data_IF_836390663117
#
_entry.id   IF_836390663117
#
_cell.length_a   1.000
_cell.length_b   1.000
_cell.length_c   1.000
_cell.angle_alpha   90.00
_cell.angle_beta   90.00
_cell.angle_gamma   90.00
#
_symmetry.space_group_name_H-M   'P 1'
#
loop_
_entity.id
_entity.type
_entity.pdbx_description
1 polymer ?
#
# COMPACT_ATOMS: atom_id res chain seq x y z
N UNK A 1 12.17 -20.28 17.10
CA UNK A 1 11.19 -20.33 17.20
C UNK A 1 10.02 -19.33 15.79
N UNK A 2 9.19 -19.62 15.11
CA UNK A 2 8.72 -19.00 14.34
C UNK A 2 7.81 -18.04 15.07
N UNK A 3 7.44 -16.58 14.99
CA UNK A 3 6.31 -16.00 15.00
C UNK A 3 5.78 -16.01 14.37
N UNK A 4 4.36 -16.36 14.56
CA UNK A 4 3.60 -16.74 13.94
C UNK A 4 2.12 -15.17 14.17
N UNK A 5 2.75 -14.46 14.69
CA UNK A 5 1.63 -12.94 14.72
C UNK A 5 1.60 -12.31 13.67
N UNK A 6 0.54 -11.88 13.47
CA UNK A 6 0.21 -10.94 12.11
C UNK A 6 1.08 -9.71 13.11
N UNK A 7 1.17 -8.39 11.47
CA UNK A 7 1.88 -7.62 11.95
C UNK A 7 1.21 -6.41 11.05
N UNK A 8 0.47 -5.50 11.16
CA UNK A 8 0.21 -4.38 10.22
C UNK A 8 1.26 -3.59 9.96
N UNK A 9 1.08 -3.17 8.57
CA UNK A 9 2.17 -2.56 7.84
C UNK A 9 1.72 -0.98 7.44
N UNK A 10 2.23 0.09 7.61
CA UNK A 10 1.57 1.06 7.03
C UNK A 10 3.32 2.28 6.94
N UNK A 11 2.90 3.02 5.93
CA UNK A 11 4.05 4.12 5.77
C UNK A 11 3.37 5.23 4.95
N UNK A 12 3.73 6.30 5.47
CA UNK A 12 3.42 7.08 5.01
C UNK A 12 3.66 7.41 3.91
N UNK A 13 4.59 6.75 2.42
CA UNK A 13 4.55 6.98 1.53
C UNK A 13 3.73 5.90 0.54
N UNK A 14 2.48 5.58 1.07
CA UNK A 14 1.56 4.36 0.17
C UNK A 14 0.66 5.55 0.85
N UNK A 15 -0.83 5.38 0.12
CA UNK A 15 -2.17 6.21 0.79
C UNK A 15 -2.51 5.58 1.82
N UNK A 16 -3.56 6.31 2.52
CA UNK A 16 -3.15 5.61 4.46
C UNK A 16 -4.47 4.80 4.12
N UNK A 17 -5.38 4.02 4.43
CA UNK A 17 -5.73 3.07 4.92
C UNK A 17 -6.91 3.95 5.22
N UNK A 18 -8.10 4.20 4.53
CA UNK A 18 -9.28 4.86 4.63
C UNK A 18 -10.77 3.46 4.76
N UNK A 19 -10.86 3.35 6.22
CA UNK A 19 -11.79 1.77 6.27
C UNK A 19 -10.94 1.42 7.48
N UNK A 20 -11.88 0.18 7.58
CA UNK A 20 -11.13 -1.21 8.48
C UNK A 20 -10.78 -2.12 8.05
N UNK A 21 -9.24 -1.58 7.60
CA UNK A 21 -8.10 -2.15 6.78
C UNK A 21 -7.02 -1.65 6.98
N UNK A 22 -5.91 -2.58 6.90
CA UNK A 22 -4.50 -2.45 6.73
C UNK A 22 -3.67 -1.58 5.30
N UNK A 23 -2.88 -0.98 5.10
CA UNK A 23 -2.08 -1.31 3.62
C UNK A 23 -1.42 -2.39 3.53
N UNK A 24 -1.03 -3.49 4.49
CA UNK A 24 -0.75 -4.70 4.59
C UNK A 24 -0.47 -5.36 6.06
N UNK A 25 -0.21 -6.74 5.50
CA UNK A 25 -0.29 -7.23 6.66
C UNK A 25 0.71 -8.52 6.43
N UNK A 26 1.82 -8.55 7.39
CA UNK A 26 2.55 -9.59 7.53
C UNK A 26 2.43 -10.43 8.37
N UNK A 27 2.46 -12.31 8.28
CA UNK A 27 2.33 -13.08 8.84
C UNK A 27 3.83 -13.86 8.46
N UNK A 28 4.93 -14.49 9.48
CA UNK A 28 6.33 -14.72 8.90
C UNK A 28 6.67 -14.13 8.08
N UNK A 29 6.95 -15.10 7.00
CA UNK A 29 8.00 -13.94 6.02
C UNK A 29 6.70 -14.21 4.38
N UNK A 30 5.42 -14.25 4.80
CA UNK A 30 5.28 -13.80 3.79
C UNK A 30 4.37 -12.02 4.16
N UNK A 31 3.88 -11.22 3.20
CA UNK A 31 3.28 -10.09 3.32
C UNK A 31 1.76 -9.65 1.92
N UNK A 32 0.35 -9.70 2.79
CA UNK A 32 -0.39 -9.37 2.01
C UNK A 32 -0.75 -8.21 2.26
N UNK A 33 -0.92 -7.76 0.87
CA UNK A 33 -1.14 -6.36 0.43
C UNK A 33 -2.83 -5.76 0.11
N UNK A 34 -3.20 -4.84 0.73
CA UNK A 34 -4.60 -4.09 0.14
C UNK A 34 -4.46 -4.02 -1.50
N UNK A 35 -5.29 -4.11 -1.92
CA UNK A 35 -5.37 -3.45 -3.45
C UNK A 35 -5.04 -1.87 -3.57
N UNK A 36 -3.69 -1.58 -4.53
CA UNK A 36 -3.34 0.11 -4.00
C UNK A 36 -4.06 0.42 -5.62
N UNK A 37 -4.60 1.74 -5.51
CA UNK A 37 -5.10 2.32 -6.50
C UNK A 37 -3.95 3.77 -6.62
N UNK A 38 -4.21 4.30 -7.89
CA UNK A 38 -3.20 5.52 -7.77
C UNK A 38 -3.65 6.99 -7.51
N UNK A 39 -3.27 6.48 -6.20
CA UNK A 39 -3.51 7.67 -5.11
C UNK A 39 -2.32 8.17 -4.77
N UNK A 40 -1.78 9.71 -4.46
CA UNK A 40 -0.74 10.14 -4.10
C UNK A 40 -0.62 9.95 -2.74
N UNK A 41 -0.02 9.68 -2.20
CA UNK A 41 -0.19 9.37 -0.50
C UNK A 41 -0.26 10.89 -0.05
N UNK A 42 0.30 12.11 -0.56
CA UNK A 42 0.61 13.32 0.45
C UNK A 42 -0.88 13.64 0.32
N UNK A 43 -1.56 13.97 -1.16
CA UNK A 43 -3.22 14.93 -1.51
C UNK A 43 -4.01 13.95 -0.96
N UNK A 44 -4.05 12.53 -1.11
CA UNK A 44 -5.00 11.43 -1.17
C UNK A 44 -6.08 11.63 -2.55
N UNK A 45 -5.27 12.29 -3.55
CA UNK A 45 -6.39 12.32 -4.58
C UNK A 45 -5.63 11.29 -6.02
N UNK A 46 -6.44 11.09 -6.92
CA UNK A 46 -6.03 9.97 -7.84
C UNK A 46 -4.73 10.78 -8.75
N UNK A 47 -3.69 10.70 -8.95
CA UNK A 47 -3.00 11.42 -9.88
C UNK A 47 -3.25 11.36 -11.08
N UNK A 48 -3.02 12.84 -11.80
CA UNK A 48 -3.28 13.31 -13.45
C UNK A 48 -2.99 12.40 -14.51
N UNK A 49 -3.48 12.45 -15.55
CA UNK A 49 -2.76 11.83 -16.65
C UNK A 49 -3.76 10.48 -17.08
N UNK A 50 -2.58 9.64 -17.76
CA UNK A 50 -3.16 8.56 -18.36
C UNK A 50 -2.86 7.45 -17.72
N UNK A 51 -2.98 6.04 -18.42
CA UNK A 51 -2.76 4.60 -17.52
C UNK A 51 -1.10 4.65 -17.37
N UNK A 52 -0.35 5.20 -18.09
CA UNK A 52 1.05 5.31 -18.00
C UNK A 52 1.45 5.32 -16.55
N UNK A 53 0.96 6.92 -16.22
CA UNK A 53 1.37 7.95 -15.09
C UNK A 53 0.39 7.07 -13.74
N UNK A 54 -0.77 6.49 -14.13
CA UNK A 54 -1.77 6.01 -13.00
C UNK A 54 -0.80 4.55 -12.87
N UNK A 55 -0.15 3.78 -13.81
CA UNK A 55 0.28 2.68 -13.27
C UNK A 55 1.41 2.48 -12.52
N UNK A 56 2.17 3.77 -12.89
CA UNK A 56 3.45 4.27 -12.26
C UNK A 56 2.91 4.19 -10.91
N UNK A 57 2.06 5.09 -10.42
CA UNK A 57 1.87 5.58 -8.80
C UNK A 57 1.55 4.44 -8.32
N UNK A 58 0.76 3.35 -9.02
CA UNK A 58 -0.15 2.18 -8.48
C UNK A 58 1.64 1.20 -7.47
N UNK A 59 2.67 1.19 -8.88
CA UNK A 59 3.57 0.20 -8.45
C UNK A 59 4.50 1.00 -7.54
N UNK A 60 4.54 2.37 -7.27
CA UNK A 60 5.19 3.18 -6.51
C UNK A 60 4.63 3.09 -5.10
N UNK A 61 2.91 2.70 -5.07
CA UNK A 61 2.74 2.64 -3.51
C UNK A 61 2.38 1.36 -3.08
N UNK A 62 2.69 0.19 -4.43
CA UNK A 62 2.97 -0.93 -3.29
C UNK A 62 4.23 -1.38 -3.06
N UNK A 63 5.37 -0.86 -3.89
CA UNK A 63 7.13 -0.53 -3.62
C UNK A 63 7.12 -0.04 -1.99
N UNK A 64 6.44 1.09 -1.78
CA UNK A 64 6.06 1.26 -0.43
C UNK A 64 6.01 0.46 0.63
N UNK A 65 4.99 0.06 0.22
CA UNK A 65 3.84 -1.15 1.77
C UNK A 65 5.08 -2.23 1.51
N UNK A 66 5.36 -2.12 0.67
CA UNK A 66 6.68 -3.46 0.92
C UNK A 66 8.06 -3.30 1.29
#
# INVERSE_FOLDING_TARGET
MNDLRKSAVATPNAPAAIGPYSQAVRLANLVYTSGQVALDPASGQIVPGGITEQTTRVFENLKAVL
#
